data_IF_933330190273
#
_entry.id   IF_933330190273
#
_cell.length_a   1.000
_cell.length_b   1.000
_cell.length_c   1.000
_cell.angle_alpha   90.00
_cell.angle_beta   90.00
_cell.angle_gamma   90.00
#
_symmetry.space_group_name_H-M   'P 1'
#
loop_
_entity.id
_entity.type
_entity.pdbx_description
1 polymer ?
#
# COMPACT_ATOMS: atom_id res chain seq x y z
N UNK A 1 22.82 -16.85 -2.38
CA UNK A 1 21.84 -16.49 -3.42
C UNK A 1 21.99 -15.14 -3.74
N UNK A 2 22.39 -15.05 -5.05
CA UNK A 2 22.49 -13.63 -5.58
C UNK A 2 21.09 -13.04 -5.94
N UNK A 3 20.97 -12.14 -5.02
CA UNK A 3 19.77 -11.00 -5.52
C UNK A 3 20.49 -10.16 -6.64
N UNK A 4 19.69 -10.51 -7.74
CA UNK A 4 19.60 -9.94 -8.89
C UNK A 4 18.64 -8.40 -8.72
N UNK A 5 19.07 -7.59 -8.88
CA UNK A 5 17.78 -6.02 -9.01
C UNK A 5 18.02 -5.83 -10.19
N UNK A 6 16.77 -5.82 -10.47
CA UNK A 6 16.27 -5.02 -12.34
C UNK A 6 15.91 -3.92 -11.78
N UNK A 7 16.01 -3.04 -12.49
CA UNK A 7 15.08 -1.78 -12.65
C UNK A 7 14.35 -1.76 -13.78
N UNK A 8 12.96 -1.68 -13.99
CA UNK A 8 12.03 -2.21 -15.34
C UNK A 8 10.84 -0.93 -15.23
N UNK A 9 11.07 -0.37 -16.49
CA UNK A 9 10.22 0.45 -16.66
C UNK A 9 9.26 0.53 -17.16
N UNK A 10 7.82 1.03 -17.31
CA UNK A 10 6.48 0.75 -18.08
C UNK A 10 5.92 2.01 -18.47
N UNK A 11 4.36 2.06 -19.30
CA UNK A 11 4.07 3.17 -19.53
C UNK A 11 3.27 3.74 -18.37
N UNK A 12 2.76 2.89 -17.31
CA UNK A 12 2.17 3.09 -16.11
C UNK A 12 2.09 1.66 -15.35
N UNK A 13 1.06 1.87 -14.23
CA UNK A 13 0.87 0.77 -12.98
C UNK A 13 0.24 -0.41 -14.12
N UNK A 14 -0.89 -0.53 -14.66
CA UNK A 14 -1.20 -1.56 -15.30
C UNK A 14 -0.31 -2.62 -15.97
N UNK A 15 0.86 -1.67 -16.66
CA UNK A 15 1.53 -2.19 -17.89
C UNK A 15 2.76 -3.17 -16.92
N UNK A 16 3.21 -2.50 -15.87
CA UNK A 16 3.72 -3.79 -15.18
C UNK A 16 3.41 -4.65 -14.41
N UNK A 17 2.10 -4.12 -13.83
CA UNK A 17 1.27 -5.51 -13.23
C UNK A 17 1.04 -6.65 -14.31
N UNK A 18 0.92 -6.31 -15.43
CA UNK A 18 0.99 -7.28 -16.45
C UNK A 18 2.13 -7.70 -16.84
N UNK A 19 3.28 -7.14 -16.70
CA UNK A 19 4.65 -8.15 -16.76
C UNK A 19 4.50 -8.57 -15.34
N UNK A 20 4.70 -8.33 -14.36
CA UNK A 20 4.50 -8.85 -12.71
C UNK A 20 3.64 -10.37 -13.12
N UNK A 21 2.74 -10.71 -13.64
CA UNK A 21 1.80 -11.73 -13.69
C UNK A 21 2.39 -12.34 -14.51
N UNK A 22 2.48 -12.30 -15.73
CA UNK A 22 3.17 -12.91 -16.78
C UNK A 22 4.49 -13.53 -16.19
N UNK A 23 5.54 -12.99 -15.12
CA UNK A 23 6.36 -13.99 -14.81
C UNK A 23 5.92 -14.95 -13.48
N UNK A 24 4.61 -14.42 -12.75
CA UNK A 24 4.20 -15.50 -12.12
C UNK A 24 3.59 -16.73 -12.51
N UNK A 25 3.04 -16.82 -13.66
CA UNK A 25 2.57 -17.87 -14.08
C UNK A 25 3.70 -18.49 -14.63
N UNK A 26 4.52 -18.06 -15.32
CA UNK A 26 6.14 -18.64 -15.78
C UNK A 26 7.07 -19.21 -14.37
N UNK A 27 6.32 -18.88 -13.19
CA UNK A 27 6.70 -19.68 -11.64
C UNK A 27 7.97 -18.87 -10.98
N UNK A 28 8.10 -18.03 -11.77
CA UNK A 28 9.12 -16.77 -10.91
C UNK A 28 8.51 -16.24 -9.32
N UNK A 29 9.42 -16.20 -8.91
CA UNK A 29 9.72 -15.48 -7.43
C UNK A 29 10.11 -14.28 -7.61
N UNK A 30 9.31 -13.25 -6.97
CA UNK A 30 9.80 -11.69 -6.77
C UNK A 30 9.58 -11.08 -5.68
N UNK A 31 10.32 -10.17 -6.09
CA UNK A 31 9.99 -8.81 -4.60
C UNK A 31 10.10 -7.61 -5.42
N UNK A 32 9.06 -7.01 -5.55
CA UNK A 32 8.83 -5.49 -6.34
C UNK A 32 8.83 -4.34 -5.05
N UNK A 33 9.55 -3.68 -5.38
CA UNK A 33 9.19 -2.16 -4.58
C UNK A 33 8.36 -1.04 -5.17
N UNK A 34 7.96 -0.46 -4.49
CA UNK A 34 6.83 0.88 -5.25
C UNK A 34 7.27 1.08 -6.41
N UNK A 35 6.25 1.65 -7.18
CA UNK A 35 6.33 2.08 -8.44
C UNK A 35 7.51 3.33 -7.81
N UNK A 36 7.85 4.29 -8.87
CA UNK A 36 8.77 5.48 -8.94
C UNK A 36 8.42 6.37 -10.24
N UNK A 37 8.23 7.20 -10.43
CA UNK A 37 7.91 7.88 -11.31
C UNK A 37 9.40 8.31 -11.94
N UNK A 38 9.54 8.91 -13.56
CA UNK A 38 10.76 9.07 -14.05
C UNK A 38 11.10 10.55 -13.87
N UNK A 39 12.35 10.77 -12.93
CA UNK A 39 12.08 12.58 -12.79
C UNK A 39 13.26 12.73 -13.94
N UNK A 40 13.14 14.28 -14.43
CA UNK A 40 14.21 14.61 -15.25
C UNK A 40 14.58 15.88 -14.27
N UNK A 41 15.70 15.95 -15.16
CA UNK A 41 16.75 17.48 -14.23
C UNK A 41 16.58 18.35 -15.73
N UNK A 42 16.09 19.56 -15.35
CA UNK A 42 16.02 20.56 -16.23
C UNK A 42 17.48 21.17 -16.33
N UNK A 43 17.32 22.69 -17.21
CA UNK A 43 18.76 22.82 -18.05
C UNK A 43 19.56 23.60 -16.80
N UNK A 44 19.01 24.29 -15.71
CA UNK A 44 19.24 24.66 -14.48
C UNK A 44 19.25 24.05 -13.29
N UNK A 45 19.64 22.24 -13.57
CA UNK A 45 19.56 21.05 -12.50
C UNK A 45 18.57 21.07 -11.52
N UNK A 46 17.17 22.15 -11.70
CA UNK A 46 16.05 21.81 -11.05
C UNK A 46 15.58 20.46 -11.56
N UNK A 47 14.86 19.96 -10.24
CA UNK A 47 14.03 18.58 -10.54
C UNK A 47 13.09 18.45 -11.46
N UNK A 48 12.76 17.87 -12.33
CA UNK A 48 11.24 17.79 -13.03
C UNK A 48 10.35 16.62 -12.72
N UNK A 49 9.13 16.68 -12.07
CA UNK A 49 8.85 15.28 -12.28
C UNK A 49 7.61 15.35 -13.44
N UNK A 50 6.52 14.13 -13.76
CA UNK A 50 5.33 14.00 -14.76
C UNK A 50 4.51 14.68 -13.83
N UNK A 51 3.30 15.55 -14.24
CA UNK A 51 2.19 15.83 -13.95
C UNK A 51 1.52 16.06 -15.17
N UNK A 52 -0.04 14.96 -14.70
CA UNK A 52 -1.00 14.57 -15.60
C UNK A 52 -2.26 15.78 -15.56
N UNK A 53 -2.73 15.95 -16.52
CA UNK A 53 -4.23 16.76 -16.54
C UNK A 53 -5.35 15.44 -16.13
N UNK A 54 -5.55 15.74 -15.08
CA UNK A 54 -6.98 14.73 -14.34
C UNK A 54 -8.19 15.74 -14.71
N UNK A 55 -9.04 14.98 -15.32
CA UNK A 55 -10.69 15.23 -15.39
C UNK A 55 -11.39 14.22 -14.55
N UNK A 56 -12.24 14.81 -13.57
CA UNK A 56 -13.42 13.66 -12.95
C UNK A 56 -14.50 14.07 -12.88
N UNK A 57 -15.30 13.70 -12.73
CA UNK A 57 -16.75 13.90 -12.85
C UNK A 57 -17.59 12.78 -11.57
N UNK A 58 -17.71 13.73 -11.09
CA UNK A 58 -18.42 12.94 -9.45
C UNK A 58 -19.86 13.92 -9.04
N UNK A 59 -20.62 13.31 -8.22
CA UNK A 59 -21.96 13.48 -7.77
C UNK A 59 -21.78 14.69 -6.88
N UNK A 60 -22.02 15.67 -6.65
CA UNK A 60 -21.85 16.83 -5.62
C UNK A 60 -21.68 16.76 -4.25
N UNK A 61 -22.07 16.37 -3.90
CA UNK A 61 -21.82 15.66 -2.47
C UNK A 61 -21.04 14.39 -2.09
N UNK A 62 -19.77 14.14 -3.21
CA UNK A 62 -18.60 13.61 -3.12
C UNK A 62 -17.96 14.53 -3.31
N UNK A 63 -17.69 15.75 -4.23
CA UNK A 63 -16.61 16.70 -4.69
C UNK A 63 -16.09 17.22 -3.51
N UNK A 64 -16.62 17.20 -2.42
CA UNK A 64 -15.88 17.88 -1.31
C UNK A 64 -14.10 16.87 -1.00
N UNK A 65 -15.16 15.71 -0.83
CA UNK A 65 -13.34 14.63 -0.46
C UNK A 65 -12.68 14.84 -1.43
N UNK A 66 -12.77 14.40 -2.55
CA UNK A 66 -11.82 14.12 -4.27
C UNK A 66 -11.04 15.08 -4.17
N UNK A 67 -12.14 16.74 -3.81
CA UNK A 67 -11.30 17.71 -3.91
C UNK A 67 -9.88 17.83 -2.72
N UNK A 68 -9.81 17.43 -1.67
CA UNK A 68 -9.81 17.78 -0.44
C UNK A 68 -8.05 16.76 -0.80
N UNK A 69 -8.19 15.24 -1.35
CA UNK A 69 -7.15 14.48 -1.24
C UNK A 69 -6.49 14.55 -2.38
N UNK A 70 -7.01 15.06 -3.38
CA UNK A 70 -6.39 15.64 -4.88
C UNK A 70 -5.32 16.99 -4.18
N UNK A 71 -5.92 17.72 -3.45
CA UNK A 71 -4.98 18.89 -2.84
C UNK A 71 -3.88 18.35 -1.76
N UNK A 72 -4.32 17.07 -1.13
CA UNK A 72 -3.45 16.53 -0.37
C UNK A 72 -1.93 16.09 -1.11
N UNK A 73 -2.55 15.68 -2.02
CA UNK A 73 -1.59 14.50 -3.10
C UNK A 73 -0.47 15.78 -4.32
N UNK A 74 -0.97 17.07 -3.56
CA UNK A 74 -0.25 18.20 -4.55
C UNK A 74 -1.08 18.72 -5.65
N UNK A 75 -2.17 18.14 -6.01
CA UNK A 75 -3.02 18.16 -7.14
C UNK A 75 -3.18 19.95 -7.25
N UNK A 76 -3.22 20.53 -8.36
CA UNK A 76 -3.19 22.19 -8.48
C UNK A 76 -5.19 22.31 -9.38
N UNK A 77 -6.34 22.51 -8.56
CA UNK A 77 -7.56 23.15 -9.87
C UNK A 77 -7.53 24.26 -10.79
N UNK A 78 -7.74 23.64 -11.46
CA UNK A 78 -7.78 24.12 -12.85
C UNK A 78 -9.26 25.21 -13.36
N UNK A 79 -10.07 23.87 -12.84
CA UNK A 79 -11.82 24.65 -13.08
C UNK A 79 -12.82 23.94 -12.14
N UNK A 80 -13.32 24.30 -11.93
CA UNK A 80 -14.45 22.98 -11.60
C UNK A 80 -15.93 23.94 -12.71
N UNK A 81 -16.80 23.24 -13.16
CA UNK A 81 -18.01 23.14 -13.74
C UNK A 81 -18.99 22.35 -12.88
N UNK A 82 -20.43 22.86 -12.46
CA UNK A 82 -21.09 22.12 -12.38
C UNK A 82 -22.15 21.77 -13.47
N UNK A 83 -22.53 20.30 -14.15
CA UNK A 83 -22.87 20.27 -15.09
C UNK A 83 -24.22 19.78 -14.87
N UNK A 84 -25.19 20.44 -14.29
CA UNK A 84 -26.70 20.73 -13.92
C UNK A 84 -27.51 19.59 -13.51
N UNK A 85 -26.90 18.34 -13.43
CA UNK A 85 -27.96 17.02 -13.30
C UNK A 85 -26.88 16.54 -11.82
N UNK A 86 -26.69 17.37 -10.61
CA UNK A 86 -26.13 16.64 -9.54
C UNK A 86 -24.64 16.39 -9.56
N UNK A 87 -23.78 16.48 -10.58
CA UNK A 87 -22.46 15.81 -10.37
C UNK A 87 -21.84 17.29 -11.26
N UNK A 88 -20.84 17.76 -10.53
CA UNK A 88 -19.44 18.12 -10.76
C UNK A 88 -18.47 18.14 -11.09
N UNK A 89 -18.04 18.35 -12.68
CA UNK A 89 -16.77 18.48 -13.27
C UNK A 89 -15.45 18.98 -12.91
N UNK A 90 -14.26 18.35 -12.22
CA UNK A 90 -13.04 19.25 -12.08
C UNK A 90 -11.92 19.16 -12.39
N UNK A 91 -11.16 19.60 -13.06
CA UNK A 91 -9.74 19.84 -13.75
C UNK A 91 -8.53 19.85 -12.66
N UNK A 92 -7.53 19.28 -12.70
CA UNK A 92 -6.87 19.33 -11.85
C UNK A 92 -5.47 18.68 -12.92
N UNK A 93 -4.32 19.74 -12.20
CA UNK A 93 -2.82 19.06 -12.98
C UNK A 93 -2.26 18.51 -11.51
N UNK A 94 -2.03 17.42 -11.83
CA UNK A 94 -1.63 16.26 -10.35
C UNK A 94 0.09 16.03 -10.90
N UNK A 95 0.40 15.81 -10.02
CA UNK A 95 1.97 14.83 -10.00
C UNK A 95 1.38 13.33 -10.06
N UNK A 96 1.98 12.51 -11.39
CA UNK A 96 1.59 10.99 -11.44
C UNK A 96 1.91 10.44 -10.43
N UNK A 97 2.90 10.88 -9.45
CA UNK A 97 3.21 10.28 -7.94
C UNK A 97 1.97 10.03 -6.96
N UNK A 98 1.45 11.18 -7.12
CA UNK A 98 0.18 11.37 -6.21
C UNK A 98 -1.12 11.23 -6.59
N UNK A 99 -0.96 10.64 -8.14
CA UNK A 99 -2.26 9.36 -8.77
C UNK A 99 -2.05 7.79 -8.46
N UNK A 100 -0.64 7.66 -8.10
CA UNK A 100 -0.12 6.36 -7.85
C UNK A 100 -1.22 5.58 -6.11
N UNK A 101 -2.01 4.68 -6.71
CA UNK A 101 -2.64 4.05 -5.75
C UNK A 101 -3.86 5.37 -5.33
N UNK A 102 -4.31 6.16 -5.75
CA UNK A 102 -5.66 7.06 -5.24
C UNK A 102 -6.70 6.64 -6.31
N UNK A 103 -6.59 5.70 -7.65
CA UNK A 103 -7.73 5.38 -8.40
C UNK A 103 -8.94 4.02 -7.03
N UNK A 104 -8.20 3.22 -6.57
CA UNK A 104 -9.04 2.32 -5.39
C UNK A 104 -9.64 3.23 -4.26
N UNK A 105 -8.99 4.56 -4.24
CA UNK A 105 -9.68 5.58 -2.80
C UNK A 105 -10.86 6.18 -3.78
N UNK A 106 -10.19 7.00 -5.25
CA UNK A 106 -11.28 7.52 -5.62
C UNK A 106 -12.68 7.06 -5.90
N UNK A 107 -12.54 5.40 -6.36
CA UNK A 107 -13.90 4.92 -6.14
C UNK A 107 -14.60 4.63 -5.05
N UNK A 108 -13.62 4.39 -3.87
CA UNK A 108 -14.39 4.14 -2.65
C UNK A 108 -14.65 5.34 -2.28
N UNK A 109 -14.41 6.87 -2.58
CA UNK A 109 -14.79 8.20 -1.86
C UNK A 109 -16.15 8.45 -2.48
N UNK A 110 -16.20 8.07 -4.04
CA UNK A 110 -17.49 8.34 -5.09
C UNK A 110 -18.67 6.96 -5.16
N UNK A 111 -18.05 6.15 -4.29
CA UNK A 111 -19.23 5.00 -4.31
C UNK A 111 -19.34 4.24 -5.33
N UNK A 112 -18.47 4.34 -6.41
CA UNK A 112 -18.25 3.94 -8.14
C UNK A 112 -19.00 4.54 -8.78
N UNK A 113 -19.77 5.72 -8.37
CA UNK A 113 -20.51 6.65 -9.25
C UNK A 113 -19.38 7.45 -9.78
N UNK A 114 -18.14 7.89 -9.78
CA UNK A 114 -17.26 9.25 -10.15
C UNK A 114 -16.53 8.01 -11.12
N UNK A 115 -16.31 9.22 -12.34
CA UNK A 115 -15.29 8.94 -13.75
C UNK A 115 -13.96 9.87 -13.35
N UNK A 116 -12.92 9.45 -13.87
CA UNK A 116 -11.95 9.94 -13.89
C UNK A 116 -10.74 9.45 -15.14
N UNK A 117 -10.57 10.36 -15.63
CA UNK A 117 -9.61 10.76 -17.08
C UNK A 117 -8.12 11.26 -16.52
N UNK A 118 -7.66 10.24 -16.88
CA UNK A 118 -6.80 11.21 -16.61
C UNK A 118 -5.28 10.97 -18.17
N UNK A 119 -4.88 12.23 -18.46
CA UNK A 119 -3.61 12.33 -19.62
C UNK A 119 -2.20 12.91 -19.32
N UNK A 120 -1.10 12.63 -19.63
CA UNK A 120 -0.13 13.20 -19.20
C UNK A 120 -0.04 14.86 -20.21
N UNK A 121 0.75 15.28 -19.15
CA UNK A 121 0.61 17.03 -19.64
C UNK A 121 2.32 17.45 -20.05
N UNK A 122 2.89 17.40 -19.16
CA UNK A 122 4.44 17.74 -19.01
C UNK A 122 5.26 17.07 -17.86
N UNK A 123 6.25 17.81 -18.04
CA UNK A 123 6.98 18.29 -16.69
C UNK A 123 6.82 19.49 -16.02
N UNK A 124 6.84 19.44 -14.60
CA UNK A 124 7.02 20.10 -13.65
C UNK A 124 7.98 20.11 -12.79
N UNK A 125 8.15 21.45 -12.11
CA UNK A 125 9.22 21.37 -10.49
C UNK A 125 8.50 20.82 -9.64
N UNK A 126 9.35 19.95 -9.01
CA UNK A 126 8.91 19.18 -7.83
C UNK A 126 8.18 20.02 -7.16
N UNK A 127 7.08 19.20 -6.73
CA UNK A 127 5.64 20.26 -5.74
C UNK A 127 5.93 19.54 -4.30
N UNK A 128 7.19 18.65 -3.85
CA UNK A 128 7.64 18.65 -2.92
C UNK A 128 7.09 17.64 -1.90
N UNK A 129 6.94 17.14 -0.62
CA UNK A 129 6.78 15.58 -0.22
C UNK A 129 5.07 15.40 -0.49
N UNK A 130 4.61 14.33 -0.54
CA UNK A 130 3.61 13.37 -1.05
C UNK A 130 2.92 12.86 0.36
N UNK A 131 2.45 13.03 1.28
CA UNK A 131 2.48 11.99 2.38
C UNK A 131 2.11 10.53 2.04
N UNK A 132 2.79 9.97 2.46
CA UNK A 132 2.77 8.01 2.49
C UNK A 132 1.26 7.78 3.34
N UNK A 133 1.34 6.61 3.37
CA UNK A 133 0.23 5.70 4.51
C UNK A 133 0.37 6.04 5.72
N UNK A 134 -0.62 6.91 6.77
CA UNK A 134 -0.69 7.14 7.73
C UNK A 134 -0.37 6.30 8.85
N UNK A 135 -1.23 5.11 8.50
CA UNK A 135 -0.84 4.02 9.48
C UNK A 135 0.24 2.82 9.23
N UNK A 136 1.08 2.27 10.42
CA UNK A 136 2.23 1.45 10.41
C UNK A 136 1.70 0.34 10.07
N UNK A 137 2.33 -0.53 10.04
CA UNK A 137 2.28 -2.26 10.00
C UNK A 137 2.54 -3.17 10.99
N UNK A 138 1.88 -4.41 10.93
CA UNK A 138 2.20 -5.00 11.91
C UNK A 138 4.04 -6.26 11.46
N UNK A 139 4.38 -6.22 11.58
CA UNK A 139 5.87 -7.03 11.12
C UNK A 139 6.14 -8.39 12.37
N UNK A 140 5.85 -9.40 12.06
CA UNK A 140 6.42 -10.32 11.97
C UNK A 140 7.82 -10.05 12.84
N UNK A 141 7.83 -11.00 14.18
CA UNK A 141 9.05 -10.63 14.72
C UNK A 141 9.88 -12.45 14.51
N UNK A 142 8.91 -13.20 14.60
CA UNK A 142 9.93 -14.49 14.25
C UNK A 142 8.91 -15.18 13.13
N UNK A 143 9.94 -16.24 12.52
CA UNK A 143 9.20 -17.35 11.82
C UNK A 143 8.30 -18.57 12.69
N UNK A 144 7.78 -18.87 11.85
CA UNK A 144 6.45 -20.10 12.42
C UNK A 144 5.35 -20.21 11.75
N UNK A 145 4.07 -21.12 12.21
CA UNK A 145 3.05 -20.91 11.87
C UNK A 145 2.22 -19.72 12.45
N UNK A 146 1.34 -18.79 12.19
CA UNK A 146 0.36 -18.64 12.82
C UNK A 146 -0.49 -19.14 13.57
N UNK A 147 -0.88 -18.82 15.06
CA UNK A 147 -1.53 -19.47 15.33
C UNK A 147 -3.32 -18.56 16.05
N UNK A 148 -4.16 -19.32 16.26
CA UNK A 148 -5.78 -18.45 16.70
C UNK A 148 -5.35 -17.80 17.88
N UNK A 149 -4.71 -18.38 18.58
CA UNK A 149 -5.00 -17.03 19.87
C UNK A 149 -3.62 -16.33 19.56
N UNK A 150 -2.78 -15.96 18.79
CA UNK A 150 -1.62 -15.24 18.61
C UNK A 150 -2.71 -14.27 17.48
N UNK A 151 -3.22 -14.47 16.94
CA UNK A 151 -4.15 -13.23 15.74
C UNK A 151 -5.84 -12.79 16.71
N UNK A 152 -6.03 -13.65 17.56
CA UNK A 152 -7.48 -12.90 18.49
C UNK A 152 -6.67 -11.90 18.90
N UNK A 153 -5.05 -12.11 19.67
CA UNK A 153 -4.73 -10.70 20.45
C UNK A 153 -4.02 -9.69 19.73
N UNK A 154 -3.74 -9.99 18.49
CA UNK A 154 -3.64 -8.68 17.69
C UNK A 154 -4.12 -7.95 17.17
N UNK A 155 -5.49 -8.88 16.65
CA UNK A 155 -6.44 -8.03 15.71
C UNK A 155 -7.27 -6.60 16.34
N UNK A 156 -7.11 -7.10 18.02
CA UNK A 156 -7.69 -5.74 18.40
C UNK A 156 -7.25 -4.14 18.12
N UNK A 157 -5.57 -4.41 17.44
CA UNK A 157 -5.18 -3.05 16.92
C UNK A 157 -4.43 -3.41 15.94
N UNK A 158 -5.08 -4.20 15.16
CA UNK A 158 -4.10 -4.77 13.67
C UNK A 158 -5.06 -5.32 12.66
N UNK A 159 -5.58 -4.84 11.78
CA UNK A 159 -6.37 -5.42 10.29
C UNK A 159 -5.58 -6.25 10.34
N UNK A 160 -5.55 -7.93 10.34
CA UNK A 160 -4.52 -9.21 10.00
C UNK A 160 -4.54 -9.27 8.80
N UNK A 161 -4.03 -9.50 7.91
CA UNK A 161 -3.21 -10.04 6.32
C UNK A 161 -3.15 -11.58 6.25
N UNK A 162 -3.01 -12.29 7.49
CA UNK A 162 -2.74 -13.43 7.52
C UNK A 162 -3.77 -14.12 8.48
N UNK A 163 -4.07 -15.65 7.67
CA UNK A 163 -4.62 -16.39 8.56
C UNK A 163 -4.30 -17.53 9.80
N UNK A 164 -4.87 -18.32 10.53
CA UNK A 164 -4.78 -19.05 11.68
C UNK A 164 -4.07 -20.55 10.64
N UNK A 165 -2.67 -20.99 10.87
CA UNK A 165 -1.95 -21.37 9.98
C UNK A 165 -0.78 -21.27 9.01
N UNK A 166 -1.14 -19.86 8.17
CA UNK A 166 -0.57 -19.51 7.36
C UNK A 166 1.06 -19.38 8.21
N UNK A 167 2.15 -19.38 7.57
CA UNK A 167 3.85 -19.59 7.54
C UNK A 167 4.12 -17.90 7.18
N UNK A 168 4.82 -17.29 8.11
CA UNK A 168 5.47 -16.11 8.17
C UNK A 168 6.87 -16.51 8.53
N UNK A 169 7.74 -15.31 8.49
CA UNK A 169 8.84 -15.11 8.70
C UNK A 169 9.27 -13.45 9.26
N UNK A 170 10.38 -13.29 9.76
CA UNK A 170 11.14 -12.11 10.47
C UNK A 170 10.94 -11.58 9.10
N UNK A 171 10.45 -10.08 9.26
CA UNK A 171 9.99 -8.90 8.05
C UNK A 171 8.93 -9.03 7.77
N UNK A 172 8.09 -10.28 7.57
CA UNK A 172 6.83 -10.38 7.03
C UNK A 172 6.03 -9.59 7.61
N UNK A 173 5.23 -9.06 6.86
CA UNK A 173 3.83 -7.49 7.05
C UNK A 173 2.76 -8.62 7.07
N UNK A 174 2.46 -8.30 8.74
CA UNK A 174 0.76 -9.39 8.94
C UNK A 174 0.08 -8.65 8.82
N UNK A 175 -0.33 -7.65 9.04
CA UNK A 175 -1.30 -6.41 9.02
C UNK A 175 -1.08 -4.86 9.02
N UNK A 176 -2.11 -4.45 9.23
CA UNK A 176 -1.64 -2.85 9.13
C UNK A 176 -2.88 -3.11 11.03
N UNK A 177 -0.97 -1.46 11.03
CA UNK A 177 -1.90 -0.73 12.53
C UNK A 177 -2.62 -0.29 12.56
N UNK A 178 -3.18 0.09 13.44
CA UNK A 178 -4.76 1.43 13.88
C UNK A 178 -3.91 2.70 14.08
N UNK A 179 -2.46 2.86 14.66
CA UNK A 179 -1.72 4.03 14.81
C UNK A 179 -0.73 4.05 13.68
N UNK A 180 0.15 5.44 13.77
CA UNK A 180 0.77 5.71 12.54
C UNK A 180 2.31 4.84 12.83
N UNK A 181 2.79 4.29 13.36
CA UNK A 181 4.07 3.42 13.83
C UNK A 181 3.97 1.99 13.31
N UNK A 182 5.04 1.73 13.43
CA UNK A 182 4.70 0.21 12.65
C UNK A 182 5.14 -0.96 14.13
N UNK A 183 4.28 -1.47 14.74
CA UNK A 183 4.06 -2.55 15.70
C UNK A 183 5.05 -3.62 15.12
N UNK A 184 5.75 -4.66 16.20
CA UNK A 184 6.76 -5.59 15.87
C UNK A 184 5.62 -6.52 16.75
N UNK A 185 5.16 -7.81 15.73
CA UNK A 185 4.23 -8.86 16.97
C UNK A 185 4.84 -10.33 16.71
N UNK A 186 4.48 -11.03 17.24
CA UNK A 186 4.51 -12.84 17.22
C UNK A 186 3.46 -13.26 16.75
N UNK A 187 3.07 -13.64 15.68
CA UNK A 187 1.60 -13.89 15.23
C UNK A 187 2.03 -16.16 15.93
N UNK A 188 2.60 -16.35 15.90
CA UNK A 188 3.21 -17.66 16.21
C UNK A 188 3.21 -17.95 17.32
N UNK A 189 2.74 -16.89 18.66
CA UNK A 189 2.86 -17.10 19.91
C UNK A 189 1.54 -18.21 20.03
N UNK A 190 1.78 -19.80 21.20
CA UNK A 190 0.93 -20.60 21.39
C UNK A 190 0.61 -20.03 23.08
N UNK A 191 -1.01 -20.57 23.33
CA UNK A 191 -1.46 -20.44 24.66
C UNK A 191 -0.67 -21.16 25.40
N UNK A 192 -0.41 -20.71 26.31
CA UNK A 192 0.71 -21.52 27.56
C UNK A 192 -0.67 -22.15 28.47
N UNK A 193 -0.80 -23.44 27.80
CA UNK A 193 -1.35 -24.22 29.14
C UNK A 193 -1.28 -24.08 30.66
N UNK A 194 -1.79 -23.04 31.35
CA UNK A 194 -0.82 -23.43 32.56
C UNK A 194 -1.89 -24.31 33.61
N UNK A 195 -2.93 -24.75 33.62
CA UNK A 195 -3.95 -25.36 34.49
C UNK A 195 -4.79 -26.46 33.50
N UNK A 196 -4.82 -27.55 34.18
CA UNK A 196 -5.78 -28.45 33.44
C UNK A 196 -7.28 -28.32 33.46
N UNK A 197 -7.84 -27.31 33.92
CA UNK A 197 -8.69 -27.18 34.56
C UNK A 197 -9.28 -26.15 33.22
N UNK A 198 -8.70 -25.23 32.86
CA UNK A 198 -8.37 -24.46 31.80
C UNK A 198 -8.62 -24.97 30.03
N UNK A 199 -8.45 -26.52 29.80
CA UNK A 199 -8.30 -26.97 28.60
C UNK A 199 -9.78 -27.20 28.25
N UNK A 200 -11.13 -27.02 29.23
CA UNK A 200 -12.58 -27.35 28.74
C UNK A 200 -13.33 -26.48 27.83
N UNK A 201 -12.64 -24.94 28.44
CA UNK A 201 -13.59 -23.61 28.08
C UNK A 201 -12.44 -23.05 27.08
N UNK A 202 -12.48 -23.83 25.59
CA UNK A 202 -12.84 -23.33 24.24
C UNK A 202 -13.73 -22.00 24.25
N UNK A 203 -13.14 -21.50 24.79
CA UNK A 203 -14.63 -20.42 24.32
C UNK A 203 -13.90 -19.60 22.59
N UNK A 204 -15.07 -20.31 21.58
CA UNK A 204 -15.04 -20.09 20.08
C UNK A 204 -14.25 -18.98 20.00
N UNK A 205 -12.86 -19.27 19.51
CA UNK A 205 -12.19 -17.84 19.35
C UNK A 205 -12.70 -17.26 17.89
N UNK A 206 -13.27 -15.58 18.19
CA UNK A 206 -13.99 -14.82 16.94
C UNK A 206 -13.22 -14.07 16.51
N UNK A 207 -12.51 -15.12 15.29
CA UNK A 207 -11.55 -13.74 14.41
C UNK A 207 -12.13 -13.22 13.63
N UNK A 208 -11.28 -11.96 13.31
CA UNK A 208 -12.36 -11.00 12.48
C UNK A 208 -11.69 -11.19 10.95
N UNK A 209 -12.61 -11.44 10.14
CA UNK A 209 -11.68 -12.22 8.07
C UNK A 209 -10.60 -11.21 7.87
N UNK A 210 -9.40 -12.04 7.46
CA UNK A 210 -8.69 -11.14 7.11
C UNK A 210 -8.41 -10.48 5.92
N UNK A 211 -7.74 -8.99 5.67
CA UNK A 211 -7.99 -8.43 4.27
C UNK A 211 -6.85 -8.93 3.36
N UNK A 212 -7.57 -9.55 2.26
CA UNK A 212 -6.61 -9.92 1.43
C UNK A 212 -6.53 -8.63 0.07
N UNK A 213 -5.20 -8.60 -0.60
CA UNK A 213 -4.99 -8.02 -1.59
C UNK A 213 -4.30 -8.46 -3.01
N UNK A 214 -5.48 -7.80 -3.88
CA UNK A 214 -5.06 -7.97 -5.11
C UNK A 214 -3.55 -7.53 -5.46
N UNK A 215 -2.84 -8.17 -6.52
CA UNK A 215 -1.39 -6.89 -6.42
C UNK A 215 -1.41 -5.62 -6.96
N UNK A 216 -2.37 -5.26 -7.49
CA UNK A 216 -2.46 -3.91 -7.64
C UNK A 216 -2.79 -3.34 -6.53
N UNK A 217 -3.28 -3.36 -5.79
CA UNK A 217 -3.92 -2.73 -3.90
C UNK A 217 -2.61 -3.09 -3.47
N UNK A 218 -1.90 -4.06 -3.20
CA UNK A 218 -0.22 -4.53 -2.27
C UNK A 218 0.60 -3.41 -3.21
N UNK A 219 1.08 -3.30 -4.31
CA UNK A 219 1.64 -2.52 -4.57
C UNK A 219 1.55 -0.77 -4.55
N UNK A 220 -0.27 -0.23 -4.02
CA UNK A 220 -0.36 0.60 -3.87
C UNK A 220 -0.25 0.66 -2.20
N UNK A 221 -0.77 -0.48 -1.54
CA UNK A 221 -0.29 -0.23 0.04
C UNK A 221 0.73 -0.19 0.64
N UNK A 222 1.99 -0.74 -0.08
CA UNK A 222 3.35 -0.30 0.27
C UNK A 222 3.90 1.18 0.39
N UNK A 223 4.72 1.06 1.50
CA UNK A 223 5.87 2.30 1.22
C UNK A 223 7.03 1.86 1.09
N UNK A 224 7.78 2.91 0.81
CA UNK A 224 9.39 3.12 0.35
C UNK A 224 10.51 2.19 1.04
N UNK A 225 10.12 1.76 2.08
CA UNK A 225 10.80 0.79 2.88
C UNK A 225 10.32 -0.78 3.21
N UNK A 226 9.26 -0.57 2.17
CA UNK A 226 8.33 -2.20 1.81
C UNK A 226 8.33 -3.06 0.69
N UNK A 227 8.28 -4.00 0.42
CA UNK A 227 8.32 -4.97 -0.92
C UNK A 227 7.14 -5.59 -0.74
N UNK A 228 6.62 -5.89 -1.83
CA UNK A 228 5.43 -7.10 -2.03
C UNK A 228 5.85 -8.31 -3.02
N UNK A 229 6.17 -9.13 -2.41
CA UNK A 229 6.54 -10.48 -2.29
C UNK A 229 5.44 -11.30 -3.08
N UNK A 230 5.81 -12.07 -4.43
CA UNK A 230 4.37 -12.48 -5.82
C UNK A 230 5.48 -13.51 -6.23
N UNK A 231 5.06 -14.84 -5.47
CA UNK A 231 4.98 -15.87 -5.65
C UNK A 231 4.19 -16.70 -6.80
N UNK A 232 4.47 -17.78 -7.31
CA UNK A 232 2.98 -18.53 -7.69
C UNK A 232 2.02 -18.91 -7.13
N UNK A 233 1.74 -18.81 -5.60
CA UNK A 233 0.71 -19.06 -4.85
C UNK A 233 0.05 -18.10 -3.98
N UNK A 234 1.03 -17.09 -3.92
CA UNK A 234 0.94 -16.14 -3.21
C UNK A 234 1.54 -14.82 -3.30
N UNK A 235 0.48 -13.64 -2.79
CA UNK A 235 0.98 -12.35 -2.62
C UNK A 235 1.12 -12.05 -1.18
N UNK A 236 2.52 -11.63 -0.52
CA UNK A 236 2.81 -11.42 0.46
C UNK A 236 3.65 -10.18 0.60
N UNK A 237 3.57 -9.11 1.67
CA UNK A 237 4.05 -7.92 2.07
C UNK A 237 5.30 -8.24 3.02
N UNK A 238 6.51 -7.41 2.68
CA UNK A 238 7.27 -7.32 3.82
C UNK A 238 7.81 -6.10 3.84
N UNK A 239 9.06 -5.88 4.79
CA UNK A 239 10.24 -4.65 4.96
C UNK A 239 11.03 -5.21 4.40
N UNK A 240 11.98 -4.02 3.67
CA UNK A 240 13.30 -4.10 2.92
C UNK A 240 14.35 -5.19 3.42
N UNK A 241 14.43 -4.32 5.18
CA UNK A 241 14.99 -4.94 5.82
C UNK A 241 14.59 -5.91 6.41
N UNK A 242 14.57 -7.14 6.47
CA UNK A 242 13.53 -8.18 7.51
C UNK A 242 13.88 -8.48 8.90
N UNK A 243 15.27 -8.29 9.26
CA UNK A 243 15.76 -7.90 10.74
C UNK A 243 14.93 -7.08 11.35
N UNK A 244 14.51 -6.89 12.59
CA UNK A 244 14.31 -5.57 13.50
C UNK A 244 15.28 -4.87 13.55
N UNK A 245 16.71 -5.39 14.18
CA UNK A 245 17.76 -4.56 14.44
C UNK A 245 17.93 -3.61 13.65
N UNK A 246 18.08 -4.03 12.24
CA UNK A 246 18.69 -3.33 11.04
C UNK A 246 17.73 -2.75 10.60
N UNK A 247 16.21 -2.63 10.86
CA UNK A 247 15.81 -1.51 10.59
C UNK A 247 15.69 -0.51 11.48
N UNK A 248 15.70 -0.89 12.93
CA UNK A 248 15.85 0.56 14.62
C UNK A 248 17.40 1.02 13.70
N UNK A 249 18.66 0.18 13.04
CA UNK A 249 20.27 1.20 12.90
C UNK A 249 19.71 1.63 11.99
N UNK A 250 18.60 1.29 10.49
CA UNK A 250 18.66 2.32 9.65
C UNK A 250 17.66 3.53 10.07
N UNK A 251 16.95 3.57 10.98
CA UNK A 251 15.64 4.46 11.15
C UNK A 251 16.50 5.55 12.08
N UNK A 252 17.94 5.34 13.08
CA UNK A 252 18.64 6.17 13.87
C UNK A 252 19.70 6.94 12.59
N UNK A 253 20.05 6.24 11.29
CA UNK A 253 20.96 7.01 10.81
C UNK A 253 20.14 8.21 10.00
N UNK A 254 18.77 8.14 10.11
CA UNK A 254 17.97 9.25 9.14
C UNK A 254 17.43 9.92 9.86
N UNK A 255 17.80 10.23 11.67
CA UNK A 255 17.60 11.06 12.78
C UNK A 255 18.82 11.71 12.57
#
# INVERSE_FOLDING_TARGET
MLSLIHILSGRGELHLSILIENMRREGYELAVSKPEVVIKRGANGEVLEPVEEVVVSVPDEHSGSVISKLNIRKGMMKQMMSEGNGYSRIEYAVPTRGLMGYRSEFINDTHGEGTMVRRFDGFEPWKGEIPERTNGVAVAQEEGNCTPYAIFNIQERVQMFVEPGTHVYEGMIVGMNSRGDDMVVNPCKAKRVSNMRAAGSDDTIKLTPQRTFTREEALEFINGDELVEVTPEDIRLRKKLLREIDRRKAGNRNK
#
